data_IF_295915070224
#
_entry.id   IF_295915070224
#
_cell.length_a   1.000
_cell.length_b   1.000
_cell.length_c   1.000
_cell.angle_alpha   90.00
_cell.angle_beta   90.00
_cell.angle_gamma   90.00
#
_symmetry.space_group_name_H-M   'P 1'
#
loop_
_entity.id
_entity.type
_entity.pdbx_description
1 polymer ?
#
# COMPACT_ATOMS: atom_id res chain seq x y z
N UNK A 1 -10.07 -10.68 -8.32
CA UNK A 1 -10.11 -9.93 -7.36
C UNK A 1 -9.15 -9.99 -6.05
N UNK A 2 -8.49 -9.51 -5.21
CA UNK A 2 -7.80 -9.86 -3.72
C UNK A 2 -8.24 -10.89 -3.16
N UNK A 3 -7.79 -12.17 -3.05
CA UNK A 3 -8.64 -13.17 -2.36
C UNK A 3 -8.42 -12.68 -0.63
N UNK A 4 -10.33 -13.15 -0.16
CA UNK A 4 -10.33 -12.77 0.83
C UNK A 4 -10.60 -14.14 2.23
N UNK A 5 -9.86 -13.97 2.96
CA UNK A 5 -10.07 -15.75 3.59
C UNK A 5 -10.45 -15.40 5.34
N UNK A 6 -11.66 -14.96 5.68
CA UNK A 6 -12.21 -14.51 6.81
C UNK A 6 -11.80 -15.62 8.05
N UNK A 7 -11.36 -17.04 7.44
CA UNK A 7 -10.86 -17.86 8.84
C UNK A 7 -9.23 -17.72 8.60
N UNK A 8 -8.37 -17.41 7.83
CA UNK A 8 -7.33 -17.03 8.24
C UNK A 8 -6.53 -16.49 9.40
N UNK A 9 -6.31 -17.07 10.33
CA UNK A 9 -5.56 -17.10 11.82
C UNK A 9 -4.03 -15.99 11.96
N UNK A 10 -4.19 -15.26 13.27
CA UNK A 10 -3.06 -14.96 13.50
C UNK A 10 -2.37 -15.93 14.37
N UNK A 11 -1.07 -15.62 13.69
CA UNK A 11 -0.34 -16.94 14.49
C UNK A 11 0.60 -16.17 15.59
N UNK A 12 1.20 -17.64 16.80
CA UNK A 12 1.56 -16.93 17.91
C UNK A 12 2.93 -16.41 17.53
N UNK A 13 3.99 -15.67 17.62
CA UNK A 13 5.19 -15.17 17.29
C UNK A 13 6.06 -16.13 16.89
N UNK A 14 6.29 -17.01 18.04
CA UNK A 14 6.92 -18.90 17.74
C UNK A 14 7.19 -19.12 17.09
N UNK A 15 5.85 -19.67 16.34
CA UNK A 15 5.06 -20.04 15.27
C UNK A 15 5.95 -19.26 13.81
N UNK A 16 5.84 -18.05 13.72
CA UNK A 16 6.32 -17.71 12.64
C UNK A 16 7.11 -17.95 11.98
N UNK A 17 7.36 -18.13 10.49
CA UNK A 17 8.91 -18.64 10.05
C UNK A 17 9.75 -17.49 9.93
N UNK A 18 11.57 -17.77 10.10
CA UNK A 18 12.17 -16.91 10.45
C UNK A 18 12.25 -15.47 9.34
N UNK A 19 11.70 -15.37 8.05
CA UNK A 19 12.26 -14.67 7.49
C UNK A 19 10.65 -13.75 7.29
N UNK A 20 9.68 -13.66 8.25
CA UNK A 20 8.17 -13.39 8.16
C UNK A 20 8.49 -12.53 9.64
N UNK A 21 9.81 -13.19 10.75
CA UNK A 21 9.94 -12.16 11.95
C UNK A 21 10.29 -10.90 11.70
N UNK A 22 10.96 -10.77 10.43
CA UNK A 22 11.35 -9.26 10.04
C UNK A 22 10.65 -8.37 10.06
N UNK A 23 9.38 -8.51 9.48
CA UNK A 23 8.17 -7.98 8.92
C UNK A 23 7.21 -7.45 10.68
N UNK A 24 7.70 -7.70 11.76
CA UNK A 24 6.94 -7.28 12.98
C UNK A 24 7.95 -6.03 13.65
N UNK A 25 8.83 -5.78 13.14
CA UNK A 25 10.10 -4.75 13.23
C UNK A 25 9.19 -3.36 13.04
N UNK A 26 9.85 -2.35 14.06
CA UNK A 26 9.64 -1.08 13.85
C UNK A 26 10.31 -0.51 12.27
N UNK A 27 9.99 -0.07 11.42
CA UNK A 27 10.72 0.49 10.41
C UNK A 27 10.94 2.07 9.64
N UNK A 28 11.49 2.66 9.19
CA UNK A 28 11.81 4.06 8.96
C UNK A 28 10.23 4.94 8.67
N UNK A 29 9.42 4.14 7.71
CA UNK A 29 8.03 5.23 7.71
C UNK A 29 7.08 4.46 8.96
N UNK A 30 7.55 3.00 9.23
CA UNK A 30 6.44 2.44 10.57
C UNK A 30 7.09 2.23 11.40
N UNK A 31 7.18 3.51 12.42
CA UNK A 31 7.76 3.70 13.89
C UNK A 31 6.51 2.68 14.15
N UNK A 32 5.91 1.86 14.96
CA UNK A 32 5.23 1.07 15.11
C UNK A 32 5.30 0.92 16.86
N UNK A 33 5.96 0.80 17.36
CA UNK A 33 6.57 1.10 18.81
C UNK A 33 5.65 2.37 19.12
N UNK A 34 6.07 3.36 18.63
CA UNK A 34 5.07 4.75 18.61
C UNK A 34 3.56 4.53 18.71
N UNK A 35 3.05 3.58 18.69
CA UNK A 35 1.95 3.58 18.28
C UNK A 35 1.33 1.87 19.12
N UNK A 36 2.06 1.61 19.55
CA UNK A 36 1.37 0.18 20.26
C UNK A 36 0.35 0.66 21.18
N UNK A 37 0.43 1.90 22.11
CA UNK A 37 -0.46 2.10 23.23
C UNK A 37 -1.77 2.18 22.09
N UNK A 38 -1.92 2.54 21.70
CA UNK A 38 -3.02 3.38 20.33
C UNK A 38 -3.55 2.53 20.07
N UNK A 39 -2.85 1.65 19.33
CA UNK A 39 -3.48 0.10 18.78
C UNK A 39 -3.98 -0.68 19.51
N UNK A 40 -3.45 -0.83 20.66
CA UNK A 40 -4.14 -1.46 21.83
C UNK A 40 -5.14 -1.11 22.42
N UNK A 41 -5.57 0.39 22.54
CA UNK A 41 -6.94 1.17 23.07
C UNK A 41 -7.80 0.51 21.66
N UNK A 42 -7.39 0.88 20.55
CA UNK A 42 -8.35 0.67 19.68
C UNK A 42 -8.86 -0.64 18.84
N UNK A 43 -8.04 -1.57 19.18
CA UNK A 43 -7.84 -3.06 18.96
C UNK A 43 -7.59 -4.17 19.16
N UNK A 44 -7.53 -3.64 21.19
CA UNK A 44 -7.03 -4.86 21.95
C UNK A 44 -8.23 -5.88 22.08
N UNK A 45 -9.69 -5.84 21.85
CA UNK A 45 -10.61 -6.20 22.22
C UNK A 45 -11.20 -6.97 20.73
N UNK A 46 -10.80 -6.66 19.11
CA UNK A 46 -10.88 -7.36 18.49
C UNK A 46 -10.74 -8.89 17.77
N UNK A 47 -11.28 -9.37 17.43
CA UNK A 47 -11.07 -10.78 16.97
C UNK A 47 -10.02 -10.91 16.13
N UNK A 48 -8.76 -12.01 16.56
CA UNK A 48 -7.64 -11.98 16.44
C UNK A 48 -7.44 -12.46 14.61
N UNK A 49 -6.34 -12.34 13.97
CA UNK A 49 -6.41 -12.54 12.57
C UNK A 49 -7.06 -11.62 11.82
N UNK A 50 -7.62 -11.97 10.72
CA UNK A 50 -8.46 -11.65 9.61
C UNK A 50 -9.36 -10.31 10.26
N UNK A 51 -9.98 -10.36 11.03
CA UNK A 51 -10.79 -9.57 11.53
C UNK A 51 -10.59 -8.44 12.32
N UNK A 52 -9.34 -8.74 12.83
CA UNK A 52 -8.27 -7.62 13.37
C UNK A 52 -7.85 -6.76 11.96
N UNK A 53 -7.26 -7.65 11.22
CA UNK A 53 -7.05 -6.21 10.19
C UNK A 53 -8.03 -6.11 9.53
N UNK A 54 -9.00 -6.57 9.06
CA UNK A 54 -10.29 -5.67 8.74
C UNK A 54 -10.60 -4.55 9.36
N UNK A 55 -10.60 -4.51 10.70
CA UNK A 55 -11.18 -3.33 11.63
C UNK A 55 -9.54 -2.30 11.91
N UNK A 56 -8.50 -2.79 11.97
CA UNK A 56 -7.64 -1.95 11.03
C UNK A 56 -7.74 -1.24 9.91
N UNK A 57 -7.78 -1.95 8.77
CA UNK A 57 -8.09 -1.50 7.81
C UNK A 57 -9.39 -0.13 7.52
N UNK A 58 -10.25 -0.55 7.87
CA UNK A 58 -11.48 -0.26 8.45
C UNK A 58 -11.27 1.24 8.94
N UNK A 59 -10.33 1.14 10.22
CA UNK A 59 -10.14 2.40 10.88
C UNK A 59 -9.11 3.44 9.77
N UNK A 60 -7.87 2.81 9.46
CA UNK A 60 -7.03 3.76 8.45
C UNK A 60 -8.42 4.59 7.21
N UNK A 61 -8.67 3.72 6.94
CA UNK A 61 -9.89 4.10 5.66
C UNK A 61 -10.63 5.46 6.12
N UNK A 62 -11.22 5.03 7.36
CA UNK A 62 -12.61 6.36 7.62
C UNK A 62 -11.60 7.25 8.12
N UNK A 63 -10.35 7.36 8.48
CA UNK A 63 -9.31 8.11 10.00
C UNK A 63 -8.67 8.92 9.16
N UNK A 64 -8.24 8.52 7.77
CA UNK A 64 -7.54 9.62 6.97
C UNK A 64 -7.93 9.88 5.56
N UNK A 65 -7.91 11.07 4.90
CA UNK A 65 -8.71 11.85 3.83
C UNK A 65 -7.55 11.70 3.03
N UNK A 66 -7.86 11.00 1.42
CA UNK A 66 -7.05 11.43 0.59
C UNK A 66 -6.84 12.02 -0.09
N UNK A 67 -5.62 12.36 -0.89
CA UNK A 67 -5.12 13.78 -1.70
C UNK A 67 -3.87 13.73 -1.89
N UNK A 68 -3.87 13.89 -3.19
CA UNK A 68 -1.98 14.11 -3.69
C UNK A 68 -1.59 15.45 -3.20
N UNK A 69 -2.06 16.27 -2.56
CA UNK A 69 -1.22 17.48 -2.46
C UNK A 69 -1.11 17.08 -0.86
N UNK A 70 -1.47 16.47 0.07
CA UNK A 70 -0.74 15.74 1.39
C UNK A 70 0.47 14.86 1.48
N UNK A 71 1.05 14.47 0.23
CA UNK A 71 2.23 13.43 0.29
C UNK A 71 3.26 14.60 0.35
N UNK A 72 4.17 13.88 1.16
CA UNK A 72 5.56 14.41 1.40
C UNK A 72 6.59 13.01 1.90
N UNK A 73 7.77 13.07 1.01
CA UNK A 73 8.47 11.96 1.61
C UNK A 73 8.96 11.32 2.53
N UNK A 74 8.84 12.39 3.85
CA UNK A 74 9.13 12.33 4.76
C UNK A 74 7.94 11.80 6.02
N UNK A 75 7.26 11.65 5.47
CA UNK A 75 5.85 11.54 6.30
C UNK A 75 6.16 9.85 6.56
N UNK A 76 5.69 9.71 8.11
CA UNK A 76 5.65 8.44 8.75
C UNK A 76 4.03 7.70 9.28
N UNK A 77 3.90 6.72 9.59
CA UNK A 77 2.86 6.19 10.02
C UNK A 77 2.15 7.34 11.21
N UNK A 78 2.86 7.71 11.93
CA UNK A 78 2.68 8.48 13.53
C UNK A 78 2.06 9.73 13.18
N UNK A 79 2.92 10.28 12.01
CA UNK A 79 2.39 11.32 11.28
C UNK A 79 1.17 11.12 10.33
N UNK A 80 0.85 10.68 10.27
CA UNK A 80 -0.49 10.21 9.54
C UNK A 80 -1.88 9.62 10.23
N UNK A 81 -1.41 8.89 11.54
CA UNK A 81 -2.56 8.84 12.46
C UNK A 81 -2.80 10.08 13.04
N UNK A 82 -1.74 10.99 13.30
CA UNK A 82 -2.35 12.43 13.83
C UNK A 82 -3.02 13.43 12.81
N UNK A 83 -2.19 13.58 11.93
CA UNK A 83 -2.46 14.80 10.52
C UNK A 83 -3.96 14.35 9.85
N UNK A 84 -3.94 12.75 9.97
CA UNK A 84 -5.42 12.11 9.30
C UNK A 84 -5.74 12.69 8.05
N UNK A 85 -4.48 12.81 7.10
CA UNK A 85 -4.28 13.56 5.38
C UNK A 85 -3.11 12.79 4.87
N UNK A 86 -3.27 11.92 3.73
CA UNK A 86 -2.23 11.27 2.60
C UNK A 86 -2.52 10.78 1.60
N UNK A 87 -1.39 10.22 1.28
CA UNK A 87 -1.82 9.28 -0.20
C UNK A 87 -1.60 7.75 -0.26
N UNK A 88 -1.92 6.75 -0.85
CA UNK A 88 -1.75 5.82 -1.16
C UNK A 88 -0.63 4.99 0.18
N UNK A 89 0.43 5.51 -0.06
CA UNK A 89 1.85 5.05 0.91
C UNK A 89 1.75 5.28 2.30
N UNK A 90 1.26 6.26 2.21
CA UNK A 90 0.56 6.96 3.47
C UNK A 90 0.01 5.93 4.06
N UNK A 91 -1.90 5.30 3.97
CA UNK A 91 -2.47 4.99 3.94
C UNK A 91 -1.85 3.26 4.42
N UNK A 92 -1.14 2.94 3.58
CA UNK A 92 -0.02 1.49 3.57
C UNK A 92 0.79 1.63 4.72
N UNK A 93 1.35 2.59 5.06
CA UNK A 93 2.13 2.85 6.26
C UNK A 93 1.72 2.93 7.87
N UNK A 94 0.63 3.53 7.44
CA UNK A 94 -0.29 3.66 8.59
C UNK A 94 -0.69 1.79 9.37
N UNK A 95 -1.12 1.26 7.87
CA UNK A 95 -1.83 0.19 8.19
C UNK A 95 -0.62 -1.18 8.70
N UNK A 96 0.65 -0.65 8.06
CA UNK A 96 1.55 -1.49 8.47
C UNK A 96 1.71 -1.60 9.75
N UNK A 97 2.47 -0.48 10.51
CA UNK A 97 2.34 0.08 11.96
C UNK A 97 1.63 -0.15 12.63
N UNK A 98 0.49 -0.31 12.33
CA UNK A 98 -0.85 -0.86 13.24
C UNK A 98 -1.04 -1.96 13.12
N UNK A 99 -0.90 -2.88 12.40
CA UNK A 99 -0.78 -4.18 12.38
C UNK A 99 0.37 -4.77 12.73
N UNK A 100 2.05 -4.15 12.48
CA UNK A 100 2.59 -4.98 13.87
C UNK A 100 2.31 -4.35 15.18
N UNK A 101 2.31 -3.23 15.45
CA UNK A 101 1.63 -3.13 16.54
C UNK A 101 0.65 -4.05 17.76
N UNK A 102 -0.31 -4.52 16.49
CA UNK A 102 -0.75 -5.70 16.97
C UNK A 102 -0.24 -7.25 17.14
N UNK A 103 1.21 -7.06 16.52
CA UNK A 103 1.79 -8.64 16.55
C UNK A 103 1.48 -9.51 15.10
N UNK A 104 0.92 -8.70 14.21
CA UNK A 104 0.65 -9.04 12.85
C UNK A 104 1.86 -8.95 11.70
N UNK A 105 2.55 -9.56 11.53
CA UNK A 105 3.30 -9.56 10.55
C UNK A 105 2.76 -8.72 9.09
N UNK A 106 3.47 -7.19 9.02
CA UNK A 106 2.94 -6.63 8.02
C UNK A 106 4.23 -6.15 6.97
N UNK A 107 3.77 -5.93 5.74
CA UNK A 107 4.80 -5.73 4.66
C UNK A 107 4.29 -4.46 3.55
N UNK A 108 5.32 -4.13 3.11
CA UNK A 108 4.44 -2.94 2.33
C UNK A 108 4.73 -3.01 0.96
N UNK A 109 3.92 -2.68 0.00
CA UNK A 109 3.97 -3.75 -1.49
C UNK A 109 3.57 -2.41 -2.84
N UNK A 110 4.06 -2.25 -3.47
CA UNK A 110 4.13 -1.39 -4.48
C UNK A 110 4.09 -1.91 -6.09
N UNK A 111 3.21 -0.52 -6.82
CA UNK A 111 2.93 -1.28 -7.89
C UNK A 111 1.56 -0.90 -8.59
N UNK A 112 1.18 -1.65 -10.25
CA UNK A 112 0.38 -0.78 -10.53
C UNK A 112 -1.27 -1.60 -10.15
N UNK A 113 -2.13 -0.21 -10.35
CA UNK A 113 -3.41 -1.07 -10.12
C UNK A 113 -4.34 -0.15 -11.53
N UNK A 114 -4.84 -1.03 -12.03
CA UNK A 114 -6.02 -0.48 -13.10
C UNK A 114 -7.29 -0.28 -12.51
N UNK A 115 -8.50 0.22 -13.28
CA UNK A 115 -9.53 0.54 -13.37
C UNK A 115 -10.67 -1.20 -13.68
N UNK A 116 -10.00 -2.43 -13.62
CA UNK A 116 -10.80 -3.79 -13.65
C UNK A 116 -11.61 -3.77 -12.45
N UNK A 117 -12.64 -3.43 -12.99
CA UNK A 117 -14.33 -3.96 -12.51
C UNK A 117 -14.35 -2.87 -11.45
N UNK A 118 -14.31 -1.69 -11.70
CA UNK A 118 -14.59 -0.32 -11.64
C UNK A 118 -14.70 1.08 -12.28
N UNK A 119 -15.02 2.33 -11.93
CA UNK A 119 -15.00 3.39 -12.30
C UNK A 119 -13.93 3.68 -12.92
N UNK A 120 -13.61 4.38 -13.51
CA UNK A 120 -12.20 5.32 -14.15
C UNK A 120 -12.08 6.76 -13.32
N UNK A 121 -10.99 6.16 -12.80
CA UNK A 121 -11.05 7.76 -11.65
C UNK A 121 -9.81 8.76 -12.26
N UNK A 122 -9.09 8.68 -13.56
CA UNK A 122 -8.59 9.92 -14.13
C UNK A 122 -6.89 9.36 -14.64
N UNK A 123 -6.19 9.68 -14.52
CA UNK A 123 -4.67 9.81 -14.73
C UNK A 123 -4.19 8.92 -13.73
N UNK A 124 -3.57 7.41 -14.22
CA UNK A 124 -2.49 6.56 -13.53
C UNK A 124 -1.80 6.93 -12.68
N UNK A 125 -1.28 6.33 -12.07
CA UNK A 125 -0.45 6.38 -10.69
C UNK A 125 0.13 5.05 -10.06
N UNK A 126 1.54 4.76 -9.78
CA UNK A 126 1.86 3.80 -8.92
C UNK A 126 0.89 3.85 -7.96
N UNK A 127 0.29 2.50 -7.14
CA UNK A 127 -0.82 2.43 -6.20
C UNK A 127 0.55 1.58 -5.03
N UNK A 128 0.36 1.97 -3.83
CA UNK A 128 0.82 1.57 -2.59
C UNK A 128 -0.43 0.39 -2.07
N UNK A 129 0.24 -0.30 -1.43
CA UNK A 129 -1.04 -1.35 -0.62
C UNK A 129 -0.06 -2.08 0.56
N UNK A 130 -0.18 -3.01 1.64
CA UNK A 130 0.14 -3.27 2.41
C UNK A 130 -0.24 -5.12 2.65
N UNK A 131 0.57 -5.84 2.52
CA UNK A 131 0.36 -7.40 2.94
C UNK A 131 0.24 -7.74 4.38
N UNK A 132 -0.35 -8.76 5.07
CA UNK A 132 -0.48 -8.88 6.11
C UNK A 132 -0.16 -10.99 5.85
N UNK A 133 1.20 -11.64 6.90
CA UNK A 133 1.05 -12.65 6.86
C UNK A 133 -0.03 -13.41 7.84
N UNK A 134 -1.11 -14.31 7.66
CA UNK A 134 -2.14 -14.96 7.93
C UNK A 134 -1.99 -16.57 7.57
N UNK A 135 -2.19 -17.42 8.76
CA UNK A 135 -2.60 -18.19 8.21
C UNK A 135 -1.96 -19.07 6.82
N UNK A 136 -0.33 -18.89 7.50
CA UNK A 136 0.86 -19.10 6.69
C UNK A 136 1.14 -18.53 5.01
N UNK A 137 0.64 -17.40 5.33
CA UNK A 137 0.96 -16.91 3.79
C UNK A 137 0.13 -15.36 3.71
N UNK A 138 0.79 -14.21 2.59
CA UNK A 138 0.92 -13.26 2.76
C UNK A 138 -0.49 -13.00 1.67
N UNK A 139 -1.40 -11.72 2.45
CA UNK A 139 -2.55 -11.49 1.99
C UNK A 139 -2.68 -9.79 1.84
N UNK A 140 -3.18 -9.80 0.89
CA UNK A 140 -3.49 -7.80 0.50
C UNK A 140 -4.76 -7.46 0.72
N UNK A 141 -4.06 -6.18 1.24
CA UNK A 141 -5.10 -5.40 2.28
C UNK A 141 -4.93 -3.80 1.65
N UNK A 142 -5.66 -2.78 1.55
CA UNK A 142 -5.89 -1.48 0.68
C UNK A 142 -6.47 -1.01 1.95
N UNK A 143 -6.09 -0.22 2.40
CA UNK A 143 -6.90 1.11 3.33
C UNK A 143 -7.13 2.30 2.57
N UNK A 144 -6.75 2.61 1.15
CA UNK A 144 -7.26 3.84 0.75
C UNK A 144 -8.50 2.85 -0.08
N UNK A 145 -8.65 2.10 -0.45
CA UNK A 145 -10.33 1.84 -1.37
C UNK A 145 -10.90 1.14 -0.40
N UNK A 146 -10.50 0.03 0.53
CA UNK A 146 -11.23 -0.74 1.68
C UNK A 146 -11.86 -1.39 0.91
N UNK A 147 -11.86 -1.99 -0.30
CA UNK A 147 -12.60 -3.03 -1.06
C UNK A 147 -11.06 -3.89 -1.88
N UNK A 148 -11.72 -5.39 -2.44
CA UNK A 148 -10.67 -6.26 -2.74
C UNK A 148 -10.87 -5.55 -4.35
N UNK A 149 -9.81 -5.42 -4.97
CA UNK A 149 -9.67 -5.13 -6.32
C UNK A 149 -8.81 -6.17 -6.89
N UNK A 150 -9.23 -6.05 -8.49
CA UNK A 150 -7.96 -6.94 -9.55
C UNK A 150 -7.59 -6.20 -10.41
N UNK A 151 -6.30 -7.18 -10.93
CA UNK A 151 -5.44 -6.61 -11.82
C UNK A 151 -4.26 -6.07 -11.18
N UNK A 152 -4.06 -6.15 -9.82
CA UNK A 152 -2.71 -5.50 -9.02
C UNK A 152 -1.84 -6.28 -9.74
N UNK A 153 -0.61 -5.23 -10.52
CA UNK A 153 0.76 -6.10 -10.89
C UNK A 153 1.55 -5.29 -10.06
N UNK A 154 2.20 -6.68 -8.88
CA UNK A 154 3.19 -5.94 -8.40
C UNK A 154 4.70 -5.94 -8.54
N UNK A 155 5.27 -4.79 -8.38
CA UNK A 155 6.57 -4.18 -8.71
C UNK A 155 7.34 -4.74 -7.48
N UNK A 156 7.14 -4.57 -6.43
CA UNK A 156 7.94 -4.62 -5.31
C UNK A 156 7.58 -4.40 -3.85
N UNK A 157 8.07 -5.55 -2.96
CA UNK A 157 7.77 -5.42 -1.60
C UNK A 157 9.09 -4.90 -0.60
N UNK A 158 8.54 -4.53 0.16
CA UNK A 158 9.82 -4.00 1.38
C UNK A 158 9.12 -4.00 2.93
N UNK A 159 9.92 -4.18 4.11
CA UNK A 159 9.58 -3.85 5.58
C UNK A 159 8.65 -2.28 4.90
N UNK A 160 9.23 -1.09 4.82
CA UNK A 160 8.38 -0.03 3.99
C UNK A 160 9.12 0.58 2.82
N UNK A 161 8.15 1.96 2.59
CA UNK A 161 9.02 2.34 1.56
C UNK A 161 10.43 3.00 1.26
N UNK A 162 11.21 2.93 2.39
CA UNK A 162 12.36 2.98 2.64
C UNK A 162 13.20 1.84 1.43
N UNK A 163 13.15 0.98 1.56
CA UNK A 163 13.30 -0.17 0.47
C UNK A 163 13.45 -0.61 -0.60
N UNK A 164 12.28 0.28 -0.80
CA UNK A 164 11.64 0.05 -2.76
C UNK A 164 10.99 1.57 -2.77
N UNK A 165 11.59 2.84 -2.59
CA UNK A 165 11.17 3.95 -3.28
C UNK A 165 11.34 3.90 -5.17
N UNK A 166 10.02 4.44 -5.75
CA UNK A 166 10.16 4.05 -6.91
C UNK A 166 11.48 5.07 -7.72
N UNK A 167 11.88 6.36 -7.07
CA UNK A 167 13.14 6.83 -7.29
C UNK A 167 13.86 7.01 -6.16
N UNK A 168 15.04 7.00 -5.76
CA UNK A 168 15.91 7.47 -4.52
C UNK A 168 16.94 8.22 -5.46
N UNK A 169 17.01 9.18 -5.17
CA UNK A 169 17.87 10.82 -5.69
C UNK A 169 18.49 11.07 -4.98
N UNK A 170 20.41 11.53 -4.97
CA UNK A 170 21.64 11.96 -4.53
C UNK A 170 21.48 13.51 -5.18
N UNK A 171 20.99 14.22 -4.45
CA UNK A 171 22.04 15.82 -5.42
C UNK A 171 20.18 15.92 -5.68
N UNK A 172 20.19 17.45 -6.08
CA UNK A 172 18.97 18.01 -6.30
C UNK A 172 18.35 17.79 -7.15
N UNK A 173 17.47 17.21 -7.73
CA UNK A 173 16.76 17.09 -8.88
C UNK A 173 15.04 17.70 -8.97
N UNK A 174 14.87 17.84 -9.67
CA UNK A 174 12.94 18.05 -9.92
C UNK A 174 12.78 17.01 -11.13
N UNK A 175 11.43 16.23 -10.18
CA UNK A 175 10.74 15.63 -11.10
C UNK A 175 9.33 16.70 -12.05
N UNK A 176 9.86 16.64 -13.33
CA UNK A 176 8.85 17.56 -14.17
C UNK A 176 7.58 17.06 -14.85
N UNK A 177 7.80 15.85 -14.81
CA UNK A 177 6.75 14.94 -15.65
C UNK A 177 6.86 13.19 -14.88
N UNK A 178 5.84 12.91 -14.73
CA UNK A 178 5.71 11.58 -14.42
C UNK A 178 4.16 10.97 -15.22
N UNK A 179 3.96 9.53 -15.46
CA UNK A 179 3.19 9.24 -16.16
C UNK A 179 2.95 7.87 -15.97
N UNK A 180 1.72 7.09 -15.75
CA UNK A 180 1.63 5.66 -15.41
C UNK A 180 0.25 5.34 -16.06
N UNK A 181 0.16 4.34 -16.42
CA UNK A 181 -0.86 3.82 -17.43
C UNK A 181 -1.35 2.10 -16.67
N UNK A 182 -2.12 1.75 -17.34
CA UNK A 182 -2.62 0.40 -17.08
C UNK A 182 -4.00 0.15 -17.96
N UNK A 183 -3.92 -0.86 -18.67
CA UNK A 183 -4.51 -0.95 -19.97
C UNK A 183 -5.38 -2.53 -19.29
N UNK A 184 -6.50 -2.72 -19.18
CA UNK A 184 -7.51 -3.69 -19.05
C UNK A 184 -7.42 -4.76 -20.53
N UNK A 185 -7.12 -5.81 -20.76
CA UNK A 185 -6.92 -6.28 -22.04
C UNK A 185 -8.48 -7.46 -22.05
N UNK A 186 -9.14 -7.01 -23.53
CA UNK A 186 -9.74 -8.10 -23.59
C UNK A 186 -9.20 -9.87 -23.70
N UNK A 187 -9.93 -10.41 -22.92
CA UNK A 187 -9.70 -12.24 -23.45
C UNK A 187 -9.86 -12.66 -24.57
N UNK A 188 -8.22 -13.63 -25.27
CA UNK A 188 -8.22 -14.09 -26.35
C UNK A 188 -7.31 -13.03 -27.36
N UNK A 189 -6.69 -11.78 -26.89
CA UNK A 189 -6.55 -10.91 -27.94
C UNK A 189 -5.41 -11.44 -28.44
N UNK A 190 -4.70 -11.59 -30.15
CA UNK A 190 -3.50 -12.54 -30.72
C UNK A 190 -2.18 -11.46 -29.79
N UNK A 191 -1.36 -12.18 -29.71
CA UNK A 191 0.11 -11.68 -29.54
C UNK A 191 0.77 -10.37 -30.61
N UNK A 192 0.38 -10.74 -31.53
CA UNK A 192 0.68 -9.21 -32.57
C UNK A 192 0.04 -8.10 -32.24
N UNK A 193 -1.52 -8.08 -31.47
CA UNK A 193 -2.48 -6.98 -31.56
C UNK A 193 -1.77 -6.34 -29.83
N UNK A 194 -1.14 -7.31 -29.22
CA UNK A 194 -0.34 -6.92 -27.70
C UNK A 194 0.85 -6.21 -27.72
N UNK A 195 1.56 -6.80 -28.92
CA UNK A 195 2.36 -6.25 -29.26
C UNK A 195 2.40 -4.92 -30.21
N UNK A 196 1.34 -4.59 -31.26
CA UNK A 196 1.21 -3.12 -31.64
C UNK A 196 0.92 -2.40 -30.55
N UNK A 197 0.18 -2.70 -29.89
CA UNK A 197 -0.69 -1.86 -28.78
C UNK A 197 0.67 -1.04 -27.69
N UNK A 198 1.52 -1.63 -27.15
CA UNK A 198 3.16 -1.60 -26.92
C UNK A 198 3.97 -0.93 -27.52
N UNK A 199 3.94 -0.80 -29.28
CA UNK A 199 4.51 0.12 -29.62
C UNK A 199 4.36 1.91 -29.44
N UNK A 200 2.92 1.73 -29.02
CA UNK A 200 2.95 3.68 -29.08
C UNK A 200 2.38 3.62 -27.57
N UNK A 201 2.92 5.26 -27.29
CA UNK A 201 2.67 5.23 -25.51
C UNK A 201 1.00 5.78 -25.43
N UNK A 202 0.26 5.45 -24.72
CA UNK A 202 -0.76 5.98 -24.71
C UNK A 202 -1.48 6.94 -24.69
N UNK A 203 -1.98 7.75 -24.75
CA UNK A 203 -2.53 9.63 -24.98
C UNK A 203 -3.08 9.74 -23.43
N UNK A 204 -2.08 9.93 -22.55
CA UNK A 204 -2.59 10.20 -21.22
C UNK A 204 -2.04 11.43 -20.11
N UNK A 205 -2.78 11.60 -19.50
CA UNK A 205 -2.48 13.61 -18.42
C UNK A 205 -1.01 12.45 -17.75
N UNK A 206 -0.33 13.62 -17.79
CA UNK A 206 0.51 13.27 -16.52
C UNK A 206 0.14 13.58 -15.29
N UNK A 207 0.72 12.80 -14.09
CA UNK A 207 0.76 13.60 -13.07
C UNK A 207 1.66 14.63 -12.45
N UNK A 208 1.43 16.15 -12.24
CA UNK A 208 1.98 17.07 -12.07
C UNK A 208 1.86 17.66 -10.67
N UNK A 209 1.92 16.97 -9.38
CA UNK A 209 2.09 17.46 -8.66
C UNK A 209 3.24 18.32 -7.63
N UNK A 210 3.24 19.23 -7.33
CA UNK A 210 4.77 20.34 -6.95
C UNK A 210 4.95 19.10 -5.60
N UNK A 211 4.15 18.69 -5.06
CA UNK A 211 3.88 17.40 -3.71
C UNK A 211 4.98 16.78 -3.61
N UNK A 212 4.94 15.75 -4.76
CA UNK A 212 5.86 14.70 -4.05
C UNK A 212 6.76 14.82 -5.13
N UNK A 213 7.70 16.07 -5.62
CA UNK A 213 8.42 16.11 -6.62
C UNK A 213 9.47 17.03 -6.07
N UNK A 214 9.53 17.94 -4.69
CA UNK A 214 10.00 18.59 -4.39
C UNK A 214 10.86 18.47 -2.89
N UNK A 215 12.29 17.91 -3.03
CA UNK A 215 13.05 17.32 -2.04
C UNK A 215 13.54 18.84 -2.16
N UNK A 216 14.03 19.26 -0.75
CA UNK A 216 14.18 20.74 -0.63
C UNK A 216 16.26 20.51 -0.68
#
# INVERSE_FOLDING_TARGET
PDPQVPSAEQHAIAELPNDVLTFLMASRYCASDNLVKDAWDLFGQTPEGWQRVEAITQFVHDHVTFGYQFGRANKTASEVFREKTGVCRDFAHLSIALCRAMNIPARYASGYLGDIGVPYYGAGDFCAWFEVYLGGRWYTFDARYNTPRAGRILMVRGADAADVAMITSFGNHQLEYFRVWTDELEDGLDDAVILEMLQTRPGGEALVFPSSAREA
#
